data_IF_100132124053
#
_entry.id   IF_100132124053
#
_cell.length_a   1.000
_cell.length_b   1.000
_cell.length_c   1.000
_cell.angle_alpha   90.00
_cell.angle_beta   90.00
_cell.angle_gamma   90.00
#
_symmetry.space_group_name_H-M   'P 1'
#
loop_
_entity.id
_entity.type
_entity.pdbx_description
1 polymer ?
#
# COMPACT_ATOMS: atom_id res chain seq x y z
N UNK A 1 9.00 23.15 -14.19
CA UNK A 1 7.79 22.56 -15.55
C UNK A 1 6.71 21.65 -14.87
N UNK A 2 5.17 21.58 -14.92
CA UNK A 2 4.45 21.32 -13.94
C UNK A 2 4.28 19.89 -14.84
N UNK A 3 3.62 18.88 -14.37
CA UNK A 3 3.21 17.93 -14.52
C UNK A 3 2.08 17.99 -15.36
N UNK A 4 1.93 17.91 -16.79
CA UNK A 4 0.60 17.94 -17.24
C UNK A 4 -0.55 17.40 -16.75
N UNK A 5 -1.56 17.70 -15.73
CA UNK A 5 -2.90 17.11 -16.13
C UNK A 5 -4.24 17.14 -17.32
N UNK A 6 -4.10 16.35 -18.23
CA UNK A 6 -5.30 16.10 -19.24
C UNK A 6 -6.48 15.59 -18.13
N UNK A 7 -6.79 17.05 -18.21
CA UNK A 7 -8.01 17.22 -17.71
C UNK A 7 -8.89 17.18 -18.93
N UNK A 8 -10.23 16.72 -19.28
CA UNK A 8 -11.16 16.85 -20.38
C UNK A 8 -11.77 17.81 -19.80
N UNK A 9 -11.68 19.08 -20.57
CA UNK A 9 -12.67 20.18 -20.08
C UNK A 9 -14.55 19.94 -19.68
N UNK A 10 -14.44 20.24 -18.28
CA UNK A 10 -15.86 20.48 -18.01
C UNK A 10 -17.08 21.47 -18.84
N UNK A 11 -18.40 20.82 -19.10
CA UNK A 11 -19.32 21.99 -19.41
C UNK A 11 -18.92 23.23 -18.39
N UNK A 12 -19.30 24.71 -19.37
CA UNK A 12 -19.85 25.82 -18.58
C UNK A 12 -20.27 25.72 -17.19
N UNK A 13 -19.41 26.92 -16.49
CA UNK A 13 -19.63 27.35 -15.13
C UNK A 13 -21.55 27.60 -14.74
N UNK A 14 -21.60 27.85 -13.56
CA UNK A 14 -22.41 28.46 -12.84
C UNK A 14 -22.41 28.19 -11.37
N UNK A 15 -21.84 29.51 -10.66
CA UNK A 15 -21.66 29.22 -9.03
C UNK A 15 -20.33 29.56 -8.65
N UNK A 16 -19.96 30.17 -7.31
CA UNK A 16 -18.52 30.86 -6.67
C UNK A 16 -17.94 30.42 -5.95
N UNK A 17 -17.14 29.98 -5.59
CA UNK A 17 -16.42 29.78 -4.82
C UNK A 17 -14.63 29.59 -4.52
N UNK A 18 -14.09 30.49 -4.21
CA UNK A 18 -12.66 31.16 -4.24
C UNK A 18 -11.24 30.51 -4.08
N UNK A 19 -11.01 29.20 -4.89
CA UNK A 19 -10.32 28.21 -5.08
C UNK A 19 -8.76 29.24 -4.64
N UNK A 20 -8.03 29.36 -3.76
CA UNK A 20 -6.70 29.83 -3.55
C UNK A 20 -5.69 29.08 -3.78
N UNK A 21 -4.65 29.32 -4.26
CA UNK A 21 -3.56 28.71 -5.02
C UNK A 21 -2.46 29.45 -3.83
N UNK A 22 -1.45 27.75 -3.32
CA UNK A 22 -0.33 28.01 -2.67
C UNK A 22 0.92 28.00 -4.03
N UNK A 23 1.56 28.47 -3.73
CA UNK A 23 2.68 28.59 -4.43
C UNK A 23 3.75 28.04 -3.73
N UNK A 24 4.00 26.73 -3.87
CA UNK A 24 4.73 25.79 -3.51
C UNK A 24 6.18 26.04 -4.18
N UNK A 25 7.15 26.22 -3.86
CA UNK A 25 8.51 26.80 -4.36
C UNK A 25 9.70 25.67 -3.80
N UNK A 26 9.44 24.42 -4.67
CA UNK A 26 10.56 23.22 -4.72
C UNK A 26 10.20 22.11 -5.29
N UNK A 27 11.45 21.51 -6.33
CA UNK A 27 11.27 20.91 -7.22
C UNK A 27 10.44 19.33 -6.80
N UNK A 28 9.07 19.71 -6.11
CA UNK A 28 8.48 18.18 -6.08
C UNK A 28 6.93 18.43 -6.58
N UNK A 29 6.42 18.22 -7.25
CA UNK A 29 5.59 17.90 -7.84
C UNK A 29 4.00 16.96 -7.20
N UNK A 30 3.02 17.09 -6.59
CA UNK A 30 2.16 16.74 -5.98
C UNK A 30 0.96 16.87 -6.83
N UNK A 31 0.66 15.79 -7.17
CA UNK A 31 -1.13 15.60 -8.04
C UNK A 31 -1.99 14.69 -7.38
N UNK A 32 -3.27 15.32 -7.37
CA UNK A 32 -4.13 14.57 -6.89
C UNK A 32 -5.00 14.34 -8.16
N UNK A 33 -5.56 13.15 -8.36
CA UNK A 33 -6.49 12.62 -9.55
C UNK A 33 -7.52 12.08 -8.92
N UNK A 34 -8.74 12.92 -8.95
CA UNK A 34 -10.51 12.20 -8.38
C UNK A 34 -10.81 12.50 -10.03
N UNK A 35 -11.22 11.42 -10.29
CA UNK A 35 -12.06 10.65 -11.37
C UNK A 35 -12.30 9.54 -11.91
N UNK A 36 -13.39 9.28 -12.43
CA UNK A 36 -13.67 8.40 -12.95
C UNK A 36 -13.05 8.04 -14.19
N UNK A 37 -12.28 8.33 -14.65
CA UNK A 37 -11.00 7.48 -15.44
C UNK A 37 -10.12 8.69 -15.52
N UNK A 38 -8.59 8.32 -15.44
CA UNK A 38 -7.57 9.63 -15.80
C UNK A 38 -6.08 8.62 -16.49
N UNK A 39 -5.56 9.55 -17.10
CA UNK A 39 -4.14 9.37 -17.45
C UNK A 39 -3.27 9.97 -16.57
N UNK A 40 -2.16 8.48 -16.00
CA UNK A 40 -0.81 9.03 -15.43
C UNK A 40 0.13 8.96 -16.58
N UNK A 41 0.93 10.00 -16.92
CA UNK A 41 2.08 10.08 -17.62
C UNK A 41 3.38 10.96 -17.03
N UNK A 42 4.70 10.12 -17.40
CA UNK A 42 5.61 11.31 -17.32
C UNK A 42 5.36 12.67 -17.75
N UNK A 43 6.23 13.42 -17.08
CA UNK A 43 6.28 14.85 -17.72
C UNK A 43 6.77 14.93 -19.37
N UNK A 44 6.25 15.57 -19.75
CA UNK A 44 6.28 15.58 -21.36
C UNK A 44 6.13 14.49 -22.11
N UNK A 45 5.55 13.75 -21.85
CA UNK A 45 5.35 12.06 -22.53
C UNK A 45 4.50 12.99 -23.66
N UNK A 46 4.58 12.02 -24.83
CA UNK A 46 5.25 11.46 -25.60
C UNK A 46 6.70 11.54 -25.55
N UNK A 47 7.37 13.05 -25.43
CA UNK A 47 8.80 13.45 -25.13
C UNK A 47 9.85 12.81 -24.05
N UNK A 48 10.88 12.84 -23.64
CA UNK A 48 11.82 12.58 -22.83
C UNK A 48 11.46 13.54 -21.26
N UNK A 49 10.77 12.86 -20.76
CA UNK A 49 11.08 13.47 -19.09
C UNK A 49 12.47 14.71 -18.80
N UNK A 50 12.33 15.47 -17.60
CA UNK A 50 13.37 16.08 -17.74
C UNK A 50 14.07 15.01 -16.68
N UNK A 51 15.47 15.69 -16.25
CA UNK A 51 16.28 15.34 -15.07
C UNK A 51 15.76 16.04 -13.71
N UNK A 52 16.43 15.32 -12.30
CA UNK A 52 16.06 16.23 -11.31
C UNK A 52 14.48 15.80 -10.91
N UNK A 53 13.76 15.15 -11.56
CA UNK A 53 12.50 15.47 -11.34
C UNK A 53 12.22 14.11 -10.46
N UNK A 54 10.77 15.02 -9.60
CA UNK A 54 10.31 13.73 -8.95
C UNK A 54 9.06 14.23 -8.42
N UNK A 55 8.26 13.29 -9.15
CA UNK A 55 6.36 13.49 -9.15
C UNK A 55 5.58 12.34 -8.28
N UNK A 56 5.18 12.76 -7.64
CA UNK A 56 4.06 11.98 -6.87
C UNK A 56 2.63 12.32 -7.42
N UNK A 57 2.14 10.95 -7.66
CA UNK A 57 0.84 11.31 -7.46
C UNK A 57 -0.12 10.21 -6.66
N UNK A 58 -1.20 10.93 -6.30
CA UNK A 58 -2.29 10.22 -5.08
C UNK A 58 -3.62 10.07 -6.38
N UNK A 59 -4.03 8.48 -6.54
CA UNK A 59 -5.11 8.28 -7.44
C UNK A 59 -6.12 7.98 -5.68
N UNK A 60 -7.05 8.53 -6.56
CA UNK A 60 -8.40 8.39 -5.79
C UNK A 60 -9.34 7.96 -6.28
N UNK A 61 -10.14 6.86 -6.56
CA UNK A 61 -11.58 6.76 -6.89
C UNK A 61 -12.82 6.99 -6.26
N UNK A 62 -13.69 6.65 -6.70
CA UNK A 62 -15.43 6.44 -5.76
C UNK A 62 -15.22 5.69 -4.90
N UNK A 63 -15.75 5.75 -3.32
CA UNK A 63 -15.62 4.86 -2.17
C UNK A 63 -16.48 3.36 -2.96
N UNK A 64 -15.83 2.20 -2.62
CA UNK A 64 -16.31 1.11 -3.07
C UNK A 64 -15.96 0.56 -4.46
N UNK A 65 -14.70 1.20 -5.37
CA UNK A 65 -14.07 1.03 -5.98
C UNK A 65 -12.84 1.25 -5.81
N UNK A 66 -11.98 -0.16 -6.97
CA UNK A 66 -10.32 -0.10 -6.59
C UNK A 66 -9.79 0.73 -7.87
N UNK A 67 -8.48 0.73 -7.89
CA UNK A 67 -7.73 1.16 -8.96
C UNK A 67 -6.84 0.45 -9.33
N UNK A 68 -7.27 0.16 -10.88
CA UNK A 68 -6.48 -0.80 -11.96
C UNK A 68 -5.28 -0.31 -12.71
N UNK A 69 -4.37 -0.40 -12.27
CA UNK A 69 -3.05 0.27 -12.40
C UNK A 69 -2.41 -0.55 -14.05
N UNK A 70 -2.54 -0.19 -15.44
CA UNK A 70 -1.87 -0.79 -16.42
C UNK A 70 -0.73 0.51 -17.20
N UNK A 71 0.19 -0.32 -17.99
CA UNK A 71 0.98 0.55 -18.38
C UNK A 71 1.17 0.08 -19.97
N UNK A 72 0.81 0.88 -20.75
CA UNK A 72 0.94 1.12 -22.19
C UNK A 72 1.94 1.25 -22.77
N UNK A 73 2.98 1.98 -22.23
CA UNK A 73 4.44 2.47 -22.73
C UNK A 73 5.25 2.44 -21.06
N UNK A 74 6.53 2.19 -21.18
CA UNK A 74 7.26 2.19 -20.46
C UNK A 74 8.52 2.20 -20.88
N UNK A 75 9.00 3.54 -20.59
CA UNK A 75 10.77 3.40 -20.99
C UNK A 75 11.19 4.54 -19.78
N UNK A 76 12.46 3.75 -19.19
CA UNK A 76 12.89 4.39 -17.96
C UNK A 76 14.64 4.10 -18.18
N UNK A 77 15.62 4.90 -17.87
CA UNK A 77 16.71 4.72 -17.81
C UNK A 77 16.81 2.88 -16.66
N UNK A 78 17.84 2.25 -17.29
CA UNK A 78 17.82 0.67 -16.61
C UNK A 78 18.52 0.81 -15.70
N UNK A 79 19.01 0.14 -14.65
CA UNK A 79 19.58 -0.31 -13.75
C UNK A 79 19.51 -1.05 -12.99
N UNK A 80 20.40 -2.26 -12.32
CA UNK A 80 20.22 -3.62 -11.56
C UNK A 80 19.11 -3.32 -10.12
N UNK A 81 19.08 -2.08 -9.76
CA UNK A 81 18.62 -2.10 -8.61
C UNK A 81 17.27 -0.98 -8.47
N UNK A 82 17.59 -0.52 -9.73
CA UNK A 82 16.92 1.06 -10.51
C UNK A 82 17.28 1.94 -9.38
N UNK A 83 18.25 2.29 -9.40
CA UNK A 83 19.17 3.04 -8.71
C UNK A 83 19.13 4.55 -9.36
N UNK A 84 18.98 4.58 -10.67
CA UNK A 84 19.14 6.26 -11.64
C UNK A 84 17.90 6.11 -11.32
N UNK A 85 16.73 6.18 -12.36
CA UNK A 85 15.24 6.44 -12.47
C UNK A 85 14.68 5.67 -12.63
N UNK A 86 13.37 5.70 -11.71
CA UNK A 86 12.35 4.71 -11.15
C UNK A 86 11.23 4.87 -11.25
N UNK A 87 10.04 4.09 -11.23
CA UNK A 87 8.91 4.28 -10.59
C UNK A 87 8.89 3.64 -9.24
N UNK A 88 8.20 3.83 -8.53
CA UNK A 88 7.25 2.83 -7.32
C UNK A 88 6.21 3.45 -7.35
N UNK A 89 5.38 2.57 -6.82
CA UNK A 89 4.15 2.11 -6.63
C UNK A 89 3.18 1.52 -5.44
N UNK A 90 2.55 2.31 -4.47
CA UNK A 90 1.87 1.71 -3.28
C UNK A 90 0.57 1.59 -3.56
N UNK A 91 0.34 0.35 -2.32
CA UNK A 91 -1.30 0.23 -2.49
C UNK A 91 -1.39 0.94 -0.62
N UNK A 92 -2.06 2.11 -1.36
CA UNK A 92 -2.08 3.32 0.16
C UNK A 92 -1.92 4.60 -0.31
N UNK A 93 -1.91 5.61 0.87
CA UNK A 93 -1.80 6.97 -0.12
C UNK A 93 -0.80 7.44 -0.28
N UNK A 94 0.53 7.04 0.71
CA UNK A 94 1.91 7.71 0.48
C UNK A 94 3.31 6.34 0.51
N UNK A 95 4.40 6.85 0.60
CA UNK A 95 5.33 6.38 0.71
C UNK A 95 5.52 5.56 2.63
N UNK A 96 4.77 6.55 3.07
CA UNK A 96 4.93 6.05 5.13
C UNK A 96 3.78 5.28 5.43
N UNK A 97 2.43 5.38 4.12
CA UNK A 97 1.55 4.84 5.08
C UNK A 97 1.05 3.36 3.84
N UNK A 98 1.80 3.42 2.57
CA UNK A 98 1.22 2.15 1.76
C UNK A 98 2.18 1.08 1.77
N UNK A 99 1.88 0.24 1.42
CA UNK A 99 2.66 -0.90 0.86
C UNK A 99 3.40 -0.69 -0.51
N UNK A 100 4.70 -1.06 -0.27
CA UNK A 100 5.03 -0.93 -1.98
C UNK A 100 4.93 -1.99 -2.49
N UNK A 101 4.16 -1.99 -3.91
CA UNK A 101 3.90 -2.88 -4.70
C UNK A 101 5.18 -3.24 -5.43
N UNK A 102 5.74 -2.30 -5.80
CA UNK A 102 7.14 -2.53 -6.85
C UNK A 102 7.88 -0.99 -7.14
N UNK A 103 9.17 -1.34 -7.48
CA UNK A 103 10.23 -0.17 -7.87
C UNK A 103 10.47 -0.54 -9.11
N UNK A 104 10.54 -0.22 -10.42
CA UNK A 104 10.63 -0.14 -11.61
C UNK A 104 11.34 0.36 -12.47
N UNK A 105 11.78 0.00 -13.47
CA UNK A 105 13.11 0.75 -14.00
C UNK A 105 13.14 0.01 -15.76
N UNK A 106 14.12 0.63 -17.16
CA UNK A 106 14.02 -0.19 -18.12
C UNK A 106 13.12 0.44 -19.12
N UNK A 107 13.30 -0.88 -19.79
CA UNK A 107 12.15 -1.01 -20.91
C UNK A 107 11.18 -2.20 -21.01
N UNK A 108 11.07 -2.38 -20.32
CA UNK A 108 10.09 -4.06 -19.34
C UNK A 108 9.05 -3.34 -18.89
N UNK A 109 7.92 -3.67 -19.56
CA UNK A 109 6.42 -2.90 -19.38
C UNK A 109 6.51 -3.89 -17.50
N UNK A 110 6.01 -2.67 -16.65
CA UNK A 110 5.70 -3.31 -14.91
C UNK A 110 4.15 -4.50 -15.81
N UNK A 111 3.70 -5.11 -14.49
CA UNK A 111 2.68 -6.08 -14.63
C UNK A 111 1.66 -4.87 -13.99
N UNK A 112 0.67 -5.49 -14.19
CA UNK A 112 -0.66 -4.54 -13.79
C UNK A 112 -0.83 -4.76 -12.51
N UNK A 113 -1.32 -3.91 -11.78
CA UNK A 113 -1.33 -3.94 -10.31
C UNK A 113 -2.70 -2.97 -10.02
N UNK A 114 -3.37 -4.03 -9.03
CA UNK A 114 -4.46 -3.31 -7.94
C UNK A 114 -4.48 -2.92 -6.74
N UNK A 115 -5.06 -1.70 -6.85
CA UNK A 115 -5.25 -1.16 -4.81
C UNK A 115 -6.60 -1.88 -4.49
N UNK A 116 -5.91 -2.22 -3.09
CA UNK A 116 -7.19 -2.90 -2.15
C UNK A 116 -7.96 -2.05 -1.80
N UNK A 117 -7.72 -0.40 -2.19
CA UNK A 117 -9.00 0.38 -1.88
C UNK A 117 -9.35 1.49 -2.91
N UNK A 118 -9.69 2.74 -2.88
CA UNK A 118 -10.27 3.75 -3.49
C UNK A 118 -8.84 4.28 -3.58
N UNK A 119 -7.27 3.90 -3.31
CA UNK A 119 -6.48 4.65 -3.25
C UNK A 119 -4.96 4.28 -3.65
N UNK A 120 -4.25 4.76 -4.56
CA UNK A 120 -3.33 4.15 -5.00
C UNK A 120 -2.32 5.26 -5.13
N UNK A 121 -0.57 5.28 -4.81
CA UNK A 121 0.41 6.14 -4.71
C UNK A 121 0.86 5.82 -5.93
N UNK A 122 1.51 6.53 -6.54
CA UNK A 122 2.54 6.02 -7.79
C UNK A 122 3.75 7.64 -7.19
N UNK A 123 5.06 7.08 -7.19
CA UNK A 123 6.26 8.10 -7.41
C UNK A 123 7.11 8.05 -8.37
N UNK A 124 7.36 9.38 -9.19
CA UNK A 124 8.36 9.18 -10.33
C UNK A 124 9.56 9.74 -9.74
N UNK A 125 10.86 9.33 -10.23
CA UNK A 125 12.50 10.02 -10.03
C UNK A 125 12.90 9.57 -10.95
N UNK A 126 14.08 10.73 -11.70
CA UNK A 126 14.51 11.11 -12.22
C UNK A 126 15.97 11.40 -11.76
N UNK A 127 17.34 10.84 -12.00
CA UNK A 127 18.37 11.39 -11.76
C UNK A 127 18.68 12.88 -12.54
N UNK A 128 20.31 13.36 -12.33
CA UNK A 128 21.19 13.72 -13.35
C UNK A 128 21.18 13.90 -15.05
N UNK A 129 21.17 12.68 -14.93
CA UNK A 129 21.68 11.89 -16.13
C UNK A 129 20.98 10.84 -17.21
N UNK A 130 20.77 11.04 -18.14
CA UNK A 130 19.90 10.05 -19.25
C UNK A 130 18.06 10.51 -18.82
N UNK A 131 17.67 10.07 -20.46
CA UNK A 131 16.40 10.39 -20.14
C UNK A 131 15.58 9.72 -20.95
N UNK A 132 14.67 8.93 -21.15
CA UNK A 132 13.72 8.23 -22.28
C UNK A 132 12.51 8.37 -22.42
N UNK A 133 11.42 8.46 -23.11
CA UNK A 133 10.16 8.63 -23.25
C UNK A 133 8.98 8.62 -22.10
N UNK A 134 9.91 7.90 -21.12
CA UNK A 134 8.75 7.61 -20.17
C UNK A 134 8.11 6.84 -19.55
N UNK A 135 6.92 7.30 -19.10
CA UNK A 135 5.59 6.43 -19.20
C UNK A 135 4.20 6.62 -19.80
N UNK A 136 3.53 6.34 -20.05
CA UNK A 136 2.17 6.10 -20.16
C UNK A 136 1.24 5.29 -19.67
N UNK A 137 0.31 5.41 -18.74
CA UNK A 137 -0.39 4.91 -18.36
C UNK A 137 -2.10 5.29 -18.74
N UNK A 138 -2.87 4.24 -18.60
CA UNK A 138 -4.06 4.19 -18.89
C UNK A 138 -4.89 3.64 -17.73
N UNK A 139 -5.52 4.63 -16.44
CA UNK A 139 -6.18 4.24 -15.45
C UNK A 139 -7.29 3.68 -15.69
N UNK A 140 -7.94 2.11 -15.35
CA UNK A 140 -8.96 1.91 -15.67
C UNK A 140 -9.56 1.54 -14.47
N UNK A 141 -11.12 2.19 -14.38
CA UNK A 141 -11.30 2.30 -12.74
C UNK A 141 -11.87 0.43 -12.93
N UNK A 142 -12.06 -0.11 -11.53
CA UNK A 142 -12.88 -1.23 -11.50
C UNK A 142 -14.11 -0.43 -10.86
N UNK A 143 -15.13 -0.31 -11.70
CA UNK A 143 -17.03 0.02 -11.27
C UNK A 143 -16.86 -1.39 -10.34
N UNK A 144 -17.19 -0.78 -9.22
CA UNK A 144 -18.23 -1.89 -8.68
C UNK A 144 -19.56 -1.44 -8.70
N UNK A 145 -20.14 -1.42 -9.91
CA UNK A 145 -20.97 -1.99 -9.82
C UNK A 145 -21.76 -3.23 -9.51
N UNK A 146 -22.26 -3.42 -8.08
CA UNK A 146 -22.76 -4.84 -8.24
C UNK A 146 -23.60 -5.11 -9.45
N UNK A 147 -23.10 -6.39 -10.13
CA UNK A 147 -23.95 -6.33 -10.90
C UNK A 147 -23.28 -8.36 -11.08
N UNK A 148 -23.98 -8.94 -10.44
CA UNK A 148 -22.87 -10.56 -10.41
C UNK A 148 -21.88 -10.81 -10.29
N UNK A 149 -21.71 -12.35 -9.60
CA UNK A 149 -20.27 -12.23 -8.70
C UNK A 149 -19.16 -12.97 -10.26
N UNK A 150 -18.09 -11.63 -10.80
CA UNK A 150 -16.98 -12.59 -11.32
C UNK A 150 -16.11 -12.41 -10.13
N UNK A 151 -15.28 -13.49 -9.70
CA UNK A 151 -14.44 -13.84 -8.78
C UNK A 151 -13.17 -12.59 -8.63
N UNK A 152 -13.63 -11.83 -8.20
CA UNK A 152 -12.28 -10.57 -7.86
C UNK A 152 -11.28 -10.74 -6.84
N UNK A 153 -10.56 -11.25 -7.63
CA UNK A 153 -9.76 -11.66 -5.97
C UNK A 153 -8.83 -9.98 -5.66
N UNK A 154 -9.51 -9.77 -4.84
CA UNK A 154 -9.00 -8.04 -4.58
C UNK A 154 -7.17 -8.51 -3.71
N UNK A 155 -6.24 -8.29 -4.62
CA UNK A 155 -4.69 -8.47 -4.29
C UNK A 155 -4.82 -7.37 -3.27
N UNK A 156 -4.82 -8.41 -1.78
CA UNK A 156 -3.87 -7.81 -0.58
C UNK A 156 -3.00 -8.86 0.20
N UNK A 157 -2.00 -8.39 0.95
CA UNK A 157 -0.95 -9.21 1.50
C UNK A 157 0.60 -8.84 0.59
N UNK A 158 1.23 -9.64 0.37
CA UNK A 158 2.72 -9.53 -0.23
C UNK A 158 4.05 -9.99 0.71
N UNK A 159 5.07 -9.31 0.01
CA UNK A 159 6.41 -10.04 0.74
C UNK A 159 7.04 -8.41 1.25
N UNK A 160 6.67 -8.25 2.76
CA UNK A 160 7.07 -7.23 3.20
C UNK A 160 8.90 -7.44 3.96
N UNK A 161 10.16 -6.48 3.01
CA UNK A 161 11.48 -6.92 3.27
C UNK A 161 12.11 -5.56 4.32
N UNK A 162 11.25 -4.78 4.88
CA UNK A 162 11.85 -3.61 5.40
C UNK A 162 12.14 -3.72 6.83
N UNK A 163 12.80 -3.03 7.28
CA UNK A 163 13.55 -2.82 9.00
C UNK A 163 11.88 -2.60 9.43
N UNK A 164 11.18 -2.49 9.14
CA UNK A 164 9.92 -1.88 9.61
C UNK A 164 8.57 -1.42 8.76
N UNK A 165 7.52 -1.51 9.20
CA UNK A 165 6.54 -1.18 8.05
C UNK A 165 4.55 -1.11 9.02
N UNK A 166 3.83 -1.48 8.13
CA UNK A 166 2.35 -1.03 8.97
C UNK A 166 1.73 -2.36 7.81
N UNK A 167 1.05 -3.01 8.95
CA UNK A 167 -0.18 -3.93 7.83
C UNK A 167 -1.31 -3.96 8.67
N UNK A 168 -2.54 -3.86 7.26
CA UNK A 168 -3.58 -3.63 7.69
C UNK A 168 -4.51 -4.21 7.00
N UNK A 169 -5.53 -4.47 7.16
CA UNK A 169 -7.12 -5.31 6.93
C UNK A 169 -7.44 -4.19 5.69
N UNK A 170 -7.40 -4.67 4.68
CA UNK A 170 -8.54 -4.30 3.59
C UNK A 170 -9.39 -3.45 3.95
N UNK A 171 -9.02 -2.11 4.20
CA UNK A 171 -10.30 -1.40 4.15
C UNK A 171 -10.56 0.04 5.27
N UNK A 172 -9.06 -0.47 6.13
CA UNK A 172 -9.29 0.02 7.62
C UNK A 172 -8.44 2.06 6.64
N UNK A 173 -9.59 2.31 7.58
CA UNK A 173 -10.15 2.62 9.03
C UNK A 173 -11.58 2.12 8.41
N UNK A 174 -12.11 1.85 7.47
CA UNK A 174 -13.30 1.12 6.85
C UNK A 174 -13.85 0.17 6.85
N UNK A 175 -14.59 -0.48 6.78
CA UNK A 175 -14.97 -1.54 7.20
C UNK A 175 -14.46 -2.23 5.89
N UNK A 176 -13.88 -3.95 6.28
CA UNK A 176 -13.16 -4.57 5.11
C UNK A 176 -14.46 -5.43 4.52
N UNK A 177 -13.98 -5.83 3.16
CA UNK A 177 -14.95 -6.81 2.42
C UNK A 177 -14.92 -8.01 2.76
N UNK A 178 -16.15 -8.55 2.81
CA UNK A 178 -16.25 -10.47 2.77
C UNK A 178 -15.17 -10.69 2.20
N UNK A 179 -15.39 -12.19 2.29
CA UNK A 179 -14.13 -12.71 1.36
C UNK A 179 -13.22 -12.59 1.25
N UNK A 180 -12.42 -11.55 2.12
CA UNK A 180 -10.91 -11.54 2.06
C UNK A 180 -9.58 -12.44 2.13
N UNK A 181 -8.94 -12.50 1.64
CA UNK A 181 -7.96 -13.35 1.74
C UNK A 181 -6.50 -13.00 1.71
N UNK A 182 -6.37 -12.62 2.41
CA UNK A 182 -4.51 -11.51 2.36
C UNK A 182 -3.87 -11.90 3.43
N UNK A 183 -2.22 -12.23 2.83
CA UNK A 183 -1.67 -13.02 3.39
C UNK A 183 -0.22 -11.84 3.44
N UNK A 184 0.40 -11.74 3.99
CA UNK A 184 1.29 -10.72 4.68
C UNK A 184 2.95 -11.43 5.11
N UNK A 185 3.79 -11.74 4.24
CA UNK A 185 5.09 -12.11 4.81
C UNK A 185 6.30 -11.56 4.97
N UNK A 186 6.16 -11.30 6.39
CA UNK A 186 7.50 -9.99 6.54
C UNK A 186 8.69 -10.94 6.40
N UNK A 187 9.86 -10.67 6.05
CA UNK A 187 11.25 -11.45 5.76
C UNK A 187 12.41 -10.45 6.45
N UNK A 188 13.08 -10.41 7.67
CA UNK A 188 14.08 -9.19 7.88
C UNK A 188 15.22 -10.39 7.98
N UNK A 189 16.63 -9.72 8.02
CA UNK A 189 17.99 -9.98 8.29
C UNK A 189 17.78 -11.54 9.24
N UNK A 190 18.48 -12.67 8.70
CA UNK A 190 19.33 -13.89 9.57
C UNK A 190 19.01 -13.43 10.88
N UNK A 191 19.87 -12.03 11.01
CA UNK A 191 20.11 -12.07 13.01
C UNK A 191 18.96 -11.12 13.90
N UNK A 192 17.95 -11.21 13.14
CA UNK A 192 16.97 -10.36 13.30
C UNK A 192 15.10 -11.00 13.79
N UNK A 193 14.62 -11.00 14.73
CA UNK A 193 12.96 -11.17 14.50
C UNK A 193 12.33 -9.74 14.35
N UNK A 194 11.12 -10.45 14.27
CA UNK A 194 10.02 -10.05 13.76
C UNK A 194 9.41 -9.54 14.80
N UNK A 195 8.71 -8.13 15.60
CA UNK A 195 7.92 -7.79 16.35
C UNK A 195 6.32 -6.99 15.70
N UNK A 196 5.59 -7.39 15.69
CA UNK A 196 4.15 -6.97 15.80
C UNK A 196 3.26 -6.76 16.98
N UNK A 197 2.56 -5.43 16.51
CA UNK A 197 2.16 -4.97 17.80
C UNK A 197 0.82 -4.40 16.51
N UNK A 198 -0.67 -4.40 17.44
CA UNK A 198 -1.83 -4.47 16.32
C UNK A 198 -1.96 -2.68 17.40
N UNK A 199 -2.26 -2.10 16.44
CA UNK A 199 -2.55 -0.02 16.88
C UNK A 199 -3.83 0.06 17.22
N UNK A 200 -4.92 -0.74 16.16
CA UNK A 200 -6.39 -0.87 16.14
C UNK A 200 -6.65 -2.39 15.42
N UNK A 201 -7.68 -2.98 15.91
CA UNK A 201 -8.38 -3.96 16.25
C UNK A 201 -9.79 -3.88 16.39
N UNK A 202 -10.86 -4.21 14.72
CA UNK A 202 -12.03 -4.89 14.94
C UNK A 202 -12.27 -5.74 13.98
N UNK A 203 -13.12 -7.22 14.14
CA UNK A 203 -13.61 -7.99 13.22
C UNK A 203 -14.35 -8.49 14.32
N UNK A 204 -15.24 -9.63 12.92
CA UNK A 204 -16.48 -10.04 13.70
C UNK A 204 -16.27 -11.05 14.47
N UNK A 205 -17.31 -11.08 15.42
CA UNK A 205 -16.78 -11.62 17.26
C UNK A 205 -16.99 -12.97 17.07
N UNK A 206 -16.79 -13.90 17.07
CA UNK A 206 -16.98 -15.61 17.09
C UNK A 206 -16.47 -16.46 18.12
N UNK A 207 -17.14 -17.08 18.78
CA UNK A 207 -16.13 -18.36 19.85
C UNK A 207 -15.62 -19.26 18.63
N UNK A 208 -14.39 -18.64 19.04
CA UNK A 208 -13.33 -19.43 18.34
C UNK A 208 -12.30 -18.78 17.22
N UNK A 209 -13.00 -17.97 16.56
CA UNK A 209 -12.73 -17.28 15.31
C UNK A 209 -12.99 -17.86 13.89
N UNK A 210 -13.72 -18.75 14.02
CA UNK A 210 -14.35 -19.49 12.67
C UNK A 210 -14.44 -18.69 11.33
N UNK A 211 -14.80 -17.39 11.92
CA UNK A 211 -15.46 -16.50 10.88
C UNK A 211 -14.28 -15.26 9.88
N UNK A 212 -14.58 -14.70 10.94
CA UNK A 212 -13.59 -13.43 10.66
C UNK A 212 -12.03 -13.45 11.56
N UNK A 213 -10.93 -13.94 11.12
CA UNK A 213 -9.59 -13.73 11.45
C UNK A 213 -8.05 -12.85 10.85
N UNK A 214 -7.91 -12.79 12.14
CA UNK A 214 -6.26 -12.60 11.96
C UNK A 214 -5.46 -13.49 12.12
N UNK A 215 -4.97 -15.06 11.54
CA UNK A 215 -4.03 -15.53 11.67
C UNK A 215 -2.29 -15.32 12.13
N UNK A 216 -1.50 -15.39 13.15
CA UNK A 216 -0.26 -15.37 13.10
C UNK A 216 1.02 -16.74 13.04
N UNK A 217 1.84 -16.86 12.24
CA UNK A 217 2.66 -17.85 12.02
C UNK A 217 4.22 -17.34 12.42
N UNK A 218 5.05 -18.02 13.19
CA UNK A 218 6.11 -17.95 13.16
C UNK A 218 7.01 -18.34 12.07
N UNK A 219 6.98 -18.09 10.66
CA UNK A 219 8.02 -18.64 9.53
C UNK A 219 6.90 -17.75 8.80
N UNK A 220 7.98 -18.19 7.53
CA UNK A 220 7.16 -17.72 6.37
C UNK A 220 6.17 -18.84 5.14
N UNK A 221 5.27 -19.51 5.78
CA UNK A 221 4.07 -20.39 5.66
C UNK A 221 3.12 -20.76 6.97
N UNK A 222 2.19 -21.42 6.75
CA UNK A 222 1.01 -22.00 7.58
C UNK A 222 1.64 -23.34 8.00
N UNK A 223 2.61 -24.05 7.68
CA UNK A 223 3.13 -25.06 8.08
C UNK A 223 4.30 -24.62 8.82
N UNK A 224 4.77 -23.57 9.74
CA UNK A 224 5.48 -23.66 10.49
C UNK A 224 4.44 -23.04 11.62
N UNK A 225 4.92 -22.80 13.06
CA UNK A 225 4.72 -22.44 14.44
C UNK A 225 3.33 -21.75 14.49
N UNK A 226 1.81 -21.74 14.20
CA UNK A 226 0.65 -21.30 14.33
C UNK A 226 0.75 -20.45 16.14
N UNK A 227 0.88 -18.96 16.38
CA UNK A 227 0.67 -18.58 17.06
C UNK A 227 -0.48 -17.96 17.56
N UNK A 228 -1.65 -18.34 17.01
CA UNK A 228 -3.22 -17.93 16.87
C UNK A 228 -3.87 -17.36 16.06
N UNK A 229 -4.75 -17.43 16.13
CA UNK A 229 -6.02 -16.70 15.62
C UNK A 229 -6.85 -15.71 16.49
N UNK A 230 -7.30 -14.63 15.54
CA UNK A 230 -7.97 -13.08 16.38
C UNK A 230 -9.05 -13.24 15.76
N UNK A 231 -10.00 -12.42 16.99
CA UNK A 231 -11.10 -11.68 16.21
C UNK A 231 -11.73 -10.75 17.08
N UNK A 232 -13.11 -10.46 17.11
CA UNK A 232 -13.47 -9.11 17.55
C UNK A 232 -12.77 -7.95 17.99
N UNK A 233 -13.37 -7.63 19.01
CA UNK A 233 -12.85 -6.11 19.31
C UNK A 233 -11.34 -5.82 20.37
N UNK A 234 -10.99 -7.22 20.82
CA UNK A 234 -9.84 -7.06 21.73
C UNK A 234 -8.39 -7.08 20.84
N UNK A 235 -7.52 -6.33 21.20
CA UNK A 235 -6.74 -5.85 20.28
C UNK A 235 -5.56 -7.88 20.88
N UNK A 236 -4.91 -8.19 19.85
CA UNK A 236 -4.47 -9.31 20.10
C UNK A 236 -2.88 -8.85 20.71
N UNK A 237 -2.21 -9.81 21.55
CA UNK A 237 -1.23 -9.68 22.22
C UNK A 237 -0.09 -9.60 21.28
N UNK A 238 1.02 -8.57 21.61
CA UNK A 238 1.89 -8.53 21.24
C UNK A 238 2.88 -9.54 20.61
N UNK A 239 3.46 -9.73 19.45
CA UNK A 239 4.25 -10.80 19.10
C UNK A 239 5.82 -10.50 18.46
N UNK A 240 6.58 -11.59 19.16
CA UNK A 240 7.59 -11.41 18.88
C UNK A 240 8.25 -13.09 18.16
N UNK A 241 8.65 -13.25 17.34
CA UNK A 241 8.95 -13.93 16.34
C UNK A 241 10.29 -14.63 16.95
N UNK A 242 10.84 -15.92 17.01
CA UNK A 242 11.51 -16.75 17.08
C UNK A 242 12.78 -16.73 15.59
N UNK A 243 11.65 -16.49 14.51
CA UNK A 243 12.67 -16.47 13.16
C UNK A 243 12.83 -15.37 12.70
N UNK A 244 13.24 -15.01 11.53
CA UNK A 244 13.70 -13.78 10.86
C UNK A 244 12.58 -13.63 9.81
N UNK A 245 11.02 -14.34 10.03
CA UNK A 245 10.08 -14.52 9.31
C UNK A 245 8.51 -14.36 10.31
N UNK A 246 7.96 -13.62 9.62
CA UNK A 246 6.47 -13.46 10.23
C UNK A 246 5.08 -13.90 9.14
N UNK A 247 4.23 -14.65 9.41
CA UNK A 247 3.22 -14.28 8.52
C UNK A 247 2.03 -14.06 9.11
N UNK A 248 1.43 -13.49 8.68
CA UNK A 248 -0.26 -12.69 8.55
C UNK A 248 -0.87 -12.76 7.94
N UNK A 249 -2.02 -14.22 8.34
CA UNK A 249 -2.94 -14.25 7.44
C UNK A 249 -4.36 -13.43 7.85
N UNK A 250 -5.37 -12.63 6.84
CA UNK A 250 -6.12 -11.94 7.41
C UNK A 250 -7.40 -12.84 6.09
N UNK A 251 -8.66 -13.39 6.95
CA UNK A 251 -10.09 -13.97 6.16
C UNK A 251 -10.76 -13.39 6.78
N UNK A 252 -12.16 -13.28 5.75
CA UNK A 252 -13.26 -12.64 6.07
C UNK A 252 -13.95 -14.24 5.20
N UNK A 253 -15.17 -13.87 6.01
CA UNK A 253 -16.88 -15.05 5.72
C UNK A 253 -17.53 -14.37 4.62
N UNK A 254 -18.55 -14.51 3.84
CA UNK A 254 -19.59 -13.93 3.19
C UNK A 254 -20.25 -12.72 3.59
N UNK A 255 -20.14 -12.32 4.91
CA UNK A 255 -20.91 -11.57 5.74
C UNK A 255 -20.24 -10.95 7.02
N UNK A 256 -20.94 -9.95 7.41
CA UNK A 256 -20.38 -9.15 8.65
C UNK A 256 -18.85 -8.81 8.74
N UNK A 257 -18.77 -7.58 8.28
CA UNK A 257 -17.70 -6.87 8.30
C UNK A 257 -17.20 -6.24 9.62
N UNK A 258 -15.78 -5.46 9.82
CA UNK A 258 -15.81 -4.91 11.10
C UNK A 258 -14.81 -3.59 10.83
N UNK A 259 -14.47 -2.60 11.01
CA UNK A 259 -13.24 -1.85 10.99
C UNK A 259 -12.07 -1.83 10.64
N UNK A 260 -11.73 -3.41 10.68
CA UNK A 260 -10.82 -3.99 10.26
C UNK A 260 -9.16 -4.38 11.78
N UNK A 261 -8.43 -3.72 11.15
CA UNK A 261 -7.07 -3.78 11.75
C UNK A 261 -6.12 -3.17 11.21
N UNK A 262 -5.34 -2.40 12.05
CA UNK A 262 -3.75 -1.57 11.29
C UNK A 262 -2.49 -2.21 12.91
N UNK A 263 -1.14 -2.85 12.10
CA UNK A 263 -0.94 -3.24 12.96
C UNK A 263 0.50 -2.43 12.63
N UNK A 264 1.88 -2.82 12.83
CA UNK A 264 3.05 -1.96 12.85
C UNK A 264 4.39 -2.99 13.38
N UNK A 265 4.86 -3.83 12.58
CA UNK A 265 5.94 -4.30 12.70
C UNK A 265 7.40 -3.67 12.55
N UNK A 266 8.00 -4.21 13.52
CA UNK A 266 9.73 -3.37 13.11
C UNK A 266 10.95 -4.80 13.55
N UNK A 267 12.07 -4.75 12.92
CA UNK A 267 13.20 -5.82 13.47
C UNK A 267 13.89 -5.40 14.50
N UNK A 268 14.21 -6.56 15.70
CA UNK A 268 14.82 -6.30 16.41
C UNK A 268 15.98 -7.17 16.39
N UNK A 269 16.95 -7.46 17.13
CA UNK A 269 17.95 -7.81 17.36
C UNK A 269 17.94 -9.37 18.31
N UNK A 270 18.20 -10.26 17.53
CA UNK A 270 17.84 -11.44 18.75
C UNK A 270 18.75 -11.17 19.83
N UNK A 271 20.20 -10.69 19.70
CA UNK A 271 21.04 -10.72 21.05
C UNK A 271 20.82 -10.14 22.40
N UNK A 272 19.75 -8.98 22.48
CA UNK A 272 19.21 -8.22 23.52
C UNK A 272 17.94 -8.53 24.29
N UNK A 273 17.21 -9.17 23.94
CA UNK A 273 15.84 -9.65 24.30
C UNK A 273 16.27 -10.27 25.97
N UNK A 274 17.17 -10.91 26.32
CA UNK A 274 17.26 -11.59 27.79
C UNK A 274 17.67 -11.19 28.62
N UNK A 275 17.70 -9.40 28.39
CA UNK A 275 18.40 -8.76 29.27
C UNK A 275 17.54 -7.56 29.95
N UNK A 276 16.04 -7.49 29.02
CA UNK A 276 15.21 -6.08 28.97
C UNK A 276 14.19 -6.46 29.42
N UNK A 277 13.46 -7.97 29.65
CA UNK A 277 11.93 -7.64 29.58
C UNK A 277 11.67 -7.86 31.38
N UNK A 278 12.47 -7.05 32.14
CA UNK A 278 12.23 -6.91 33.37
C UNK A 278 12.39 -4.95 33.77
N UNK A 279 12.71 -4.30 32.96
CA UNK A 279 12.83 -2.97 33.19
C UNK A 279 11.32 -1.56 32.01
N UNK A 280 10.53 -2.01 31.26
CA UNK A 280 10.09 -1.29 30.90
C UNK A 280 8.41 -1.12 31.15
N UNK A 281 8.20 -1.07 31.92
CA UNK A 281 6.66 -0.35 31.88
C UNK A 281 6.63 1.42 31.03
N UNK A 282 6.51 1.29 29.84
CA UNK A 282 6.37 2.20 29.20
C UNK A 282 4.85 2.75 29.51
N UNK A 283 4.45 3.64 30.42
CA UNK A 283 3.31 4.67 30.60
C UNK A 283 3.22 5.02 29.04
N UNK A 284 2.59 4.86 28.19
CA UNK A 284 1.59 5.79 27.17
C UNK A 284 0.85 6.84 27.90
N UNK A 285 0.94 7.72 28.35
CA UNK A 285 0.02 9.13 28.14
C UNK A 285 -0.19 9.72 26.95
N UNK A 286 -1.32 9.72 26.52
CA UNK A 286 -1.70 10.13 25.29
C UNK A 286 -2.39 11.37 26.27
N UNK A 287 -2.18 12.62 25.44
CA UNK A 287 -3.29 14.02 25.40
C UNK A 287 -4.85 13.89 25.47
#
# INVERSE_FOLDING_TARGET
>A
MFCSLLQKSPPRKVGRLPISWVKVSSVSMYGILSASSGNVSSPNFPGLYPYNTECTWLIVVSEGSSVLLTFHHFELEYHTDCAYDYIKIYNGISEDEGNLLGKFCGDVSPPQFSSSWNVMSIIFHSDRHVAHKGFSQILCLLHSIATKPQHHMYMCGGVLTGLSGVISSPGYPLEYNNNADCSWTVHVSNQSVVSLVFLDFQLENNEGCNFDYVALFDGPSVKHQHLGNYCGNERPPNTVTTSNHLLVVFKSDFNIGGRGFKAYYYSGETRFQTRYHNKIKFQIHIP
#
